data_IF_604360374983
#
_entry.id   IF_604360374983
#
_cell.length_a   1.000
_cell.length_b   1.000
_cell.length_c   1.000
_cell.angle_alpha   90.00
_cell.angle_beta   90.00
_cell.angle_gamma   90.00
#
_symmetry.space_group_name_H-M   'P 1'
#
loop_
_entity.id
_entity.type
_entity.pdbx_description
1 polymer ?
#
# COMPACT_ATOMS: atom_id res chain seq x y z
N UNK A 1 14.55 1.45 10.67
CA UNK A 1 14.85 1.23 9.86
C UNK A 1 14.19 -0.19 8.95
N UNK A 2 13.64 -0.07 8.29
CA UNK A 2 12.49 -0.85 8.19
C UNK A 2 12.52 -1.30 6.15
N UNK A 3 13.70 -1.34 5.88
CA UNK A 3 13.68 -1.55 4.57
C UNK A 3 12.91 -3.05 4.06
N UNK A 4 12.97 -4.01 5.02
CA UNK A 4 12.37 -5.11 5.42
C UNK A 4 10.26 -5.07 5.22
N UNK A 5 10.11 -3.88 5.77
CA UNK A 5 8.70 -3.45 5.72
C UNK A 5 8.41 -2.72 4.21
N UNK A 6 9.27 -2.82 3.06
CA UNK A 6 8.03 -2.85 1.74
C UNK A 6 7.29 -3.66 1.59
N UNK A 7 6.26 -3.79 1.78
CA UNK A 7 5.23 -4.49 2.08
C UNK A 7 3.96 -3.63 1.05
N UNK A 8 3.70 -2.15 0.91
CA UNK A 8 2.98 -1.78 0.27
C UNK A 8 3.43 -1.56 -1.65
N UNK A 9 2.63 -1.80 -2.54
CA UNK A 9 2.86 -1.91 -4.07
C UNK A 9 4.08 -1.26 -4.36
N UNK A 10 3.49 0.37 -4.21
CA UNK A 10 5.06 1.34 -4.19
C UNK A 10 5.81 1.70 -4.14
N UNK A 11 6.65 0.43 -3.34
CA UNK A 11 8.07 0.63 -2.16
C UNK A 11 8.64 -0.43 -3.37
N UNK A 12 9.76 -0.15 -4.21
CA UNK A 12 10.88 -0.66 -4.78
C UNK A 12 12.04 -0.76 -4.54
N UNK A 13 12.91 -1.90 -4.18
CA UNK A 13 14.12 -2.06 -3.45
C UNK A 13 15.39 -2.69 -5.48
N UNK A 14 16.31 -2.40 -5.55
CA UNK A 14 17.45 -3.03 -5.83
C UNK A 14 18.31 -3.33 -5.25
N UNK A 15 18.82 -4.72 -4.92
CA UNK A 15 19.95 -5.08 -4.54
C UNK A 15 21.01 -5.07 -5.37
N UNK A 16 22.42 -4.04 -5.30
CA UNK A 16 23.19 -4.16 -6.29
C UNK A 16 24.49 -4.39 -5.47
N UNK A 17 24.89 -6.21 -5.87
CA UNK A 17 25.94 -6.73 -5.67
C UNK A 17 27.37 -6.04 -6.36
N UNK A 18 28.21 -6.01 -5.18
CA UNK A 18 29.54 -5.50 -5.78
C UNK A 18 30.30 -6.87 -5.26
N UNK A 19 31.87 -6.42 -6.74
CA UNK A 19 32.60 -7.94 -6.07
C UNK A 19 33.51 -7.82 -5.23
N UNK A 20 33.81 -8.50 -4.19
CA UNK A 20 34.89 -8.10 -3.18
C UNK A 20 35.95 -7.49 -3.44
N UNK A 21 35.96 -6.61 -2.28
CA UNK A 21 37.39 -5.19 -2.33
C UNK A 21 38.37 -5.35 -3.28
N UNK A 22 38.88 -6.93 -2.93
CA UNK A 22 40.18 -7.01 -4.01
C UNK A 22 40.12 -7.13 -5.38
N UNK A 23 39.03 -7.07 -5.77
CA UNK A 23 38.87 -7.31 -7.22
C UNK A 23 38.18 -6.08 -7.99
N UNK A 24 38.01 -5.02 -7.08
CA UNK A 24 37.48 -3.68 -7.63
C UNK A 24 38.59 -2.79 -7.25
N UNK A 25 38.83 -1.79 -8.31
CA UNK A 25 39.90 -0.29 -8.07
C UNK A 25 38.93 0.48 -7.05
N UNK A 26 37.21 0.35 -7.39
CA UNK A 26 36.42 1.24 -6.95
C UNK A 26 35.93 0.73 -5.75
N UNK A 27 36.08 2.14 -4.25
CA UNK A 27 35.30 1.90 -3.02
C UNK A 27 33.64 1.70 -2.95
N UNK A 28 32.98 0.85 -1.68
CA UNK A 28 31.73 0.85 -2.61
C UNK A 28 31.42 2.38 -2.28
N UNK A 29 31.87 3.22 -1.24
CA UNK A 29 31.54 4.69 -0.99
C UNK A 29 31.01 5.39 -2.41
N UNK A 30 32.36 5.42 -3.17
CA UNK A 30 32.79 5.66 -4.77
C UNK A 30 31.61 5.33 -5.59
N UNK A 31 31.53 4.00 -5.09
CA UNK A 31 30.27 3.39 -6.06
C UNK A 31 28.69 4.12 -5.65
N UNK A 32 28.52 4.48 -4.44
CA UNK A 32 27.68 5.08 -4.16
C UNK A 32 26.84 6.62 -4.55
N UNK A 33 28.11 7.48 -4.62
CA UNK A 33 28.49 8.85 -4.85
C UNK A 33 28.14 8.87 -6.32
N UNK A 34 28.92 8.58 -6.91
CA UNK A 34 28.49 7.68 -8.50
C UNK A 34 26.92 7.81 -9.15
N UNK A 35 26.31 6.95 -8.11
CA UNK A 35 25.18 6.42 -8.49
C UNK A 35 24.31 7.56 -7.98
N UNK A 36 24.85 8.22 -6.58
CA UNK A 36 23.43 9.46 -6.78
C UNK A 36 24.00 10.28 -7.57
N UNK A 37 24.92 10.70 -8.05
CA UNK A 37 25.05 11.83 -9.19
C UNK A 37 24.11 11.34 -10.59
N UNK A 38 24.40 10.32 -10.88
CA UNK A 38 23.77 9.71 -12.19
C UNK A 38 22.54 9.74 -12.26
N UNK A 39 21.87 9.29 -11.00
CA UNK A 39 20.28 9.37 -10.50
C UNK A 39 19.90 10.91 -10.13
N UNK A 40 20.81 11.39 -9.69
CA UNK A 40 20.26 13.46 -9.68
C UNK A 40 19.06 13.70 -10.90
N UNK A 41 19.61 13.02 -11.91
CA UNK A 41 18.77 13.88 -13.03
C UNK A 41 17.82 12.56 -13.68
N UNK A 42 17.64 12.14 -13.14
CA UNK A 42 16.69 10.90 -14.09
C UNK A 42 15.36 11.51 -13.92
N UNK A 43 14.47 11.96 -14.86
CA UNK A 43 12.90 11.78 -15.09
C UNK A 43 11.80 11.12 -14.41
N UNK A 44 11.17 11.66 -13.01
CA UNK A 44 10.60 10.43 -12.05
C UNK A 44 9.14 11.27 -12.07
N UNK A 45 8.16 9.93 -11.73
CA UNK A 45 6.83 10.88 -11.20
C UNK A 45 6.90 11.45 -10.25
N UNK A 46 6.30 12.72 -10.17
CA UNK A 46 6.20 13.62 -9.06
C UNK A 46 5.76 13.04 -7.79
N UNK A 47 6.37 13.24 -6.78
CA UNK A 47 6.33 12.50 -5.47
C UNK A 47 7.53 11.15 -5.78
N UNK A 48 8.11 10.95 -6.25
CA UNK A 48 9.15 9.38 -6.38
C UNK A 48 10.23 9.91 -5.18
N UNK A 49 10.41 9.31 -3.97
CA UNK A 49 11.84 9.51 -3.38
C UNK A 49 12.79 8.27 -3.56
N UNK A 50 13.58 8.37 -4.44
CA UNK A 50 14.94 7.60 -4.87
C UNK A 50 16.22 8.09 -3.56
N UNK A 51 16.31 6.27 -2.85
CA UNK A 51 17.79 6.77 -2.28
C UNK A 51 18.46 5.54 -2.33
N UNK A 52 19.66 6.06 -2.71
CA UNK A 52 21.10 5.22 -2.69
C UNK A 52 21.84 5.26 -1.43
N UNK A 53 21.64 3.52 -0.62
CA UNK A 53 21.80 3.49 0.63
C UNK A 53 23.08 2.48 0.54
N UNK A 54 24.10 2.43 1.66
CA UNK A 54 24.99 1.54 1.75
C UNK A 54 25.09 0.60 2.92
N UNK A 55 24.42 -0.74 2.77
CA UNK A 55 24.06 -1.40 3.91
C UNK A 55 25.30 -1.30 4.81
N UNK A 56 24.30 -0.52 6.27
CA UNK A 56 25.22 -0.69 7.46
C UNK A 56 26.14 -1.35 8.31
N UNK A 57 27.38 -1.47 8.64
CA UNK A 57 27.71 -2.81 10.08
C UNK A 57 27.23 -2.24 10.87
N UNK A 58 26.06 -1.96 11.35
CA UNK A 58 25.92 -2.27 12.21
C UNK A 58 24.32 -1.79 12.75
N UNK A 59 23.66 -1.96 13.60
CA UNK A 59 22.14 -1.91 14.30
C UNK A 59 21.26 -1.11 13.44
N UNK A 60 19.97 -1.00 13.00
CA UNK A 60 19.48 -0.49 12.19
C UNK A 60 18.85 0.78 12.82
N UNK A 61 19.22 2.17 12.78
CA UNK A 61 18.89 3.52 12.81
C UNK A 61 18.38 4.26 11.60
N UNK A 62 16.87 4.88 12.05
CA UNK A 62 16.01 5.52 10.76
C UNK A 62 16.64 6.60 9.89
N UNK A 63 17.74 7.39 10.33
CA UNK A 63 18.18 8.41 9.72
C UNK A 63 19.51 9.29 10.57
N UNK A 64 20.64 9.68 10.47
CA UNK A 64 21.13 10.39 11.09
C UNK A 64 20.83 11.20 11.96
N UNK A 65 19.62 12.27 11.51
CA UNK A 65 18.79 13.05 12.39
C UNK A 65 17.57 12.58 12.20
N UNK A 66 16.88 12.63 13.35
CA UNK A 66 15.68 12.22 13.22
C UNK A 66 14.44 12.97 14.17
N UNK A 67 13.52 13.70 13.53
CA UNK A 67 12.50 14.20 14.30
C UNK A 67 10.97 13.59 14.69
N UNK A 68 10.81 13.36 15.41
CA UNK A 68 9.20 12.93 15.80
C UNK A 68 8.47 13.86 16.39
N UNK A 69 7.52 14.09 15.65
CA UNK A 69 6.21 14.81 16.07
C UNK A 69 5.11 14.54 16.12
N UNK A 70 4.51 14.95 17.62
CA UNK A 70 3.36 14.66 18.27
C UNK A 70 2.37 15.88 18.75
N UNK A 71 1.29 15.58 18.06
CA UNK A 71 0.29 16.40 18.38
C UNK A 71 -1.11 15.72 18.27
N UNK A 72 -2.42 16.75 18.07
CA UNK A 72 -3.55 16.30 18.78
C UNK A 72 -4.00 15.70 17.68
N UNK A 73 -4.32 16.26 16.43
CA UNK A 73 -4.60 15.64 15.25
C UNK A 73 -3.42 15.05 14.16
N UNK A 74 -4.22 14.50 12.74
CA UNK A 74 -2.90 14.30 12.20
C UNK A 74 -3.11 15.44 11.14
N UNK A 75 -3.68 16.30 10.54
CA UNK A 75 -3.36 17.46 9.99
C UNK A 75 -2.43 18.32 10.77
N UNK A 76 -2.52 19.07 11.53
CA UNK A 76 -1.62 19.61 13.06
C UNK A 76 -0.03 18.66 12.77
N UNK A 77 -0.04 17.40 12.80
CA UNK A 77 1.53 16.76 12.85
C UNK A 77 1.97 16.64 11.28
N UNK A 78 0.94 16.48 10.32
CA UNK A 78 1.32 17.30 8.92
C UNK A 78 2.18 18.14 8.80
N UNK A 79 1.43 19.67 9.33
CA UNK A 79 1.39 21.12 9.02
C UNK A 79 2.72 21.68 10.04
N UNK A 80 3.07 20.58 11.20
CA UNK A 80 4.11 21.05 11.95
C UNK A 80 5.51 20.07 11.10
N UNK A 81 5.36 18.77 11.05
CA UNK A 81 6.19 17.95 10.22
C UNK A 81 6.49 18.70 8.89
N UNK A 82 5.59 19.36 7.83
CA UNK A 82 6.08 20.07 6.40
C UNK A 82 6.96 21.27 7.25
N UNK A 83 6.80 22.24 8.30
CA UNK A 83 7.91 23.33 8.48
C UNK A 83 9.21 22.78 9.00
N UNK A 84 9.70 21.86 9.91
CA UNK A 84 10.17 20.94 10.09
C UNK A 84 11.14 20.53 8.99
N UNK A 85 10.56 20.04 7.99
CA UNK A 85 11.22 19.56 6.50
C UNK A 85 11.87 20.50 6.12
N UNK A 86 11.10 21.86 5.87
CA UNK A 86 11.72 22.98 5.67
C UNK A 86 12.40 24.00 6.39
N UNK A 87 12.86 23.62 7.63
CA UNK A 87 14.17 23.77 8.35
C UNK A 87 15.31 22.37 7.86
N UNK A 88 15.16 21.50 8.07
CA UNK A 88 16.31 20.75 7.63
C UNK A 88 16.62 20.98 6.38
N UNK A 89 15.75 21.04 5.06
CA UNK A 89 15.98 21.28 3.85
C UNK A 89 16.73 22.42 3.60
N UNK A 90 16.62 23.56 4.44
CA UNK A 90 17.25 24.92 4.36
C UNK A 90 19.15 24.76 4.81
N UNK A 91 19.02 23.44 5.50
CA UNK A 91 20.50 23.50 6.25
C UNK A 91 21.59 22.77 4.91
N UNK A 92 22.90 23.61 4.49
CA UNK A 92 23.33 22.90 3.45
C UNK A 92 24.14 21.83 3.33
N UNK A 93 24.01 20.86 4.84
CA UNK A 93 24.98 19.68 4.55
C UNK A 93 23.75 18.81 5.15
N UNK A 94 22.42 19.19 5.47
CA UNK A 94 21.64 18.01 5.59
C UNK A 94 21.23 17.16 4.13
N UNK A 95 21.27 16.31 3.75
CA UNK A 95 20.92 15.39 2.47
C UNK A 95 19.66 14.32 2.83
N UNK A 96 19.04 13.99 1.51
CA UNK A 96 18.14 12.90 2.06
C UNK A 96 16.77 13.09 3.14
N UNK A 97 16.63 14.63 3.27
CA UNK A 97 15.35 14.73 3.84
C UNK A 97 14.08 14.08 3.19
N UNK A 98 13.15 13.38 4.00
CA UNK A 98 12.22 12.59 4.10
C UNK A 98 10.83 12.57 5.42
N UNK A 99 9.95 12.27 4.79
CA UNK A 99 9.17 12.00 5.89
C UNK A 99 8.47 10.99 5.85
N UNK A 100 7.73 10.47 6.72
CA UNK A 100 6.84 9.41 6.61
C UNK A 100 5.36 8.84 6.43
N UNK A 101 4.81 10.19 6.45
CA UNK A 101 3.58 10.19 5.69
C UNK A 101 3.37 10.62 4.06
N UNK A 102 3.80 10.76 3.60
CA UNK A 102 4.19 10.76 2.24
C UNK A 102 2.68 11.71 1.40
N UNK A 103 2.51 11.13 0.13
CA UNK A 103 1.31 11.57 -0.44
C UNK A 103 0.36 11.08 0.06
N UNK A 104 -1.41 12.09 0.32
CA UNK A 104 -2.02 11.08 0.65
C UNK A 104 -2.57 10.40 -0.39
N UNK A 105 -2.71 8.97 -0.83
CA UNK A 105 -3.39 7.95 -1.81
C UNK A 105 -4.53 8.44 -2.03
N UNK A 106 -5.35 8.38 -2.61
CA UNK A 106 -7.36 8.83 -3.06
C UNK A 106 -7.66 7.69 -2.32
N UNK A 107 -8.26 7.88 -1.02
CA UNK A 107 -9.35 6.68 -0.59
C UNK A 107 -10.88 6.75 -0.90
N UNK A 108 -11.12 5.24 -1.46
CA UNK A 108 -12.27 5.09 -1.62
C UNK A 108 -13.17 3.99 -0.12
N UNK A 109 -14.45 5.10 0.12
CA UNK A 109 -15.17 4.86 0.93
C UNK A 109 -16.07 3.92 1.01
N UNK A 110 -16.53 2.80 1.29
CA UNK A 110 -18.20 1.92 0.74
C UNK A 110 -18.60 2.12 2.10
N UNK A 111 -19.83 2.50 1.81
CA UNK A 111 -20.47 2.48 3.42
C UNK A 111 -21.86 2.45 2.70
N UNK A 112 -22.89 1.31 3.78
CA UNK A 112 -23.38 0.62 3.43
C UNK A 112 -24.90 1.67 3.68
N UNK A 113 -25.64 1.56 2.59
CA UNK A 113 -26.94 1.83 2.25
C UNK A 113 -27.95 1.30 3.25
N UNK A 114 -28.41 1.27 4.57
CA UNK A 114 -29.35 0.38 5.11
C UNK A 114 -30.56 0.88 4.58
N UNK A 115 -30.75 1.85 3.88
CA UNK A 115 -32.63 2.44 3.63
C UNK A 115 -32.15 1.37 1.89
N UNK A 116 -31.47 1.25 1.31
CA UNK A 116 -32.03 0.22 0.32
C UNK A 116 -31.43 -1.02 0.32
N UNK A 117 -30.89 -1.60 1.28
CA UNK A 117 -30.89 -2.89 2.04
C UNK A 117 -31.96 -3.60 2.12
N UNK A 118 -32.76 -2.92 3.09
CA UNK A 118 -34.22 -2.98 3.59
C UNK A 118 -34.93 -3.13 2.43
N UNK A 119 -35.20 -2.09 1.61
CA UNK A 119 -36.12 -1.90 0.31
C UNK A 119 -35.54 -3.10 -0.70
N UNK A 120 -34.41 -3.37 -0.97
CA UNK A 120 -33.82 -5.13 -1.89
C UNK A 120 -34.04 -6.04 -1.12
N UNK A 121 -34.41 -5.81 0.23
CA UNK A 121 -34.69 -7.23 1.29
C UNK A 121 -32.81 -8.28 1.16
N UNK A 122 -31.70 -7.57 1.68
CA UNK A 122 -30.45 -8.36 1.40
C UNK A 122 -30.19 -8.04 2.75
N UNK A 123 -29.86 -8.72 3.04
CA UNK A 123 -28.82 -8.79 4.84
C UNK A 123 -27.71 -8.36 4.41
N UNK A 124 -27.08 -7.39 5.95
CA UNK A 124 -25.87 -7.25 5.77
C UNK A 124 -24.39 -7.94 5.71
N UNK A 125 -24.81 -8.82 6.13
CA UNK A 125 -23.30 -10.14 5.83
C UNK A 125 -23.11 -10.37 4.72
N UNK A 126 -24.45 -10.42 3.42
CA UNK A 126 -24.27 -10.55 1.90
C UNK A 126 -23.30 -10.03 1.63
N UNK A 127 -23.56 -8.26 2.05
CA UNK A 127 -22.79 -7.15 1.26
C UNK A 127 -21.03 -7.08 1.94
N UNK A 128 -21.11 -7.30 2.78
CA UNK A 128 -19.79 -7.30 3.55
C UNK A 128 -19.23 -8.94 2.97
N UNK A 129 -19.90 -9.45 3.20
CA UNK A 129 -19.01 -11.05 2.28
C UNK A 129 -18.80 -11.00 1.47
N UNK A 130 -19.53 -10.16 0.02
CA UNK A 130 -18.80 -9.92 -1.13
C UNK A 130 -17.93 -8.75 -1.34
N UNK A 131 -17.74 -8.02 -0.74
CA UNK A 131 -16.82 -6.53 -0.50
C UNK A 131 -15.74 -7.44 0.04
N UNK A 132 -15.86 -8.71 1.09
CA UNK A 132 -14.52 -9.04 1.54
C UNK A 132 -13.79 -10.42 0.40
N UNK A 133 -14.54 -10.67 -0.75
CA UNK A 133 -14.73 -11.75 -1.92
C UNK A 133 -13.73 -10.94 -2.57
N UNK A 134 -14.01 -9.83 -3.02
CA UNK A 134 -13.80 -8.76 -3.73
C UNK A 134 -12.31 -8.23 -3.66
N UNK A 135 -12.35 -7.37 -2.26
CA UNK A 135 -10.98 -6.53 -2.11
C UNK A 135 -10.06 -7.44 -0.94
N UNK A 136 -10.43 -8.26 0.26
CA UNK A 136 -9.85 -8.94 0.77
C UNK A 136 -9.51 -10.25 0.44
N UNK A 137 -9.77 -11.34 -0.34
CA UNK A 137 -9.68 -12.16 -0.87
C UNK A 137 -9.88 -13.35 -0.91
N UNK A 138 -10.97 -14.44 -0.47
CA UNK A 138 -11.53 -15.33 0.60
C UNK A 138 -10.63 -16.78 0.14
N UNK A 139 -9.87 -17.46 0.82
CA UNK A 139 -9.80 -19.37 0.67
C UNK A 139 -11.11 -19.84 0.58
N UNK A 140 -11.48 -19.94 -0.33
CA UNK A 140 -12.89 -21.50 -0.25
C UNK A 140 -12.63 -22.80 -0.37
N UNK A 141 -10.97 -23.03 -0.44
CA UNK A 141 -10.77 -24.35 -0.43
C UNK A 141 -9.19 -24.69 -0.77
N UNK A 142 -8.72 -25.74 -1.01
CA UNK A 142 -7.31 -26.14 -0.84
C UNK A 142 -7.10 -27.24 -1.97
N UNK A 143 -6.86 -27.02 -3.02
CA UNK A 143 -6.13 -28.41 -3.76
C UNK A 143 -4.82 -28.77 -3.04
N UNK A 144 -5.33 -30.40 -2.64
CA UNK A 144 -3.85 -31.06 -2.47
C UNK A 144 -3.35 -32.09 -3.35
N UNK A 145 -1.79 -31.39 -3.36
CA UNK A 145 -1.11 -32.28 -4.38
C UNK A 145 -0.60 -33.71 -4.28
N UNK A 146 -0.95 -34.20 -3.15
CA UNK A 146 0.06 -35.16 -2.64
C UNK A 146 1.45 -35.52 -2.24
N UNK A 147 2.13 -36.08 -2.14
CA UNK A 147 3.57 -36.22 -2.01
C UNK A 147 4.31 -35.51 -0.84
N UNK A 148 3.29 -35.45 0.38
CA UNK A 148 4.31 -34.18 1.52
C UNK A 148 3.99 -32.94 0.93
N UNK A 149 3.84 -32.31 -0.13
CA UNK A 149 3.49 -31.12 -0.61
C UNK A 149 2.34 -30.13 -0.03
N UNK A 150 2.81 -29.00 0.14
CA UNK A 150 2.17 -27.59 0.94
C UNK A 150 0.65 -27.70 -0.20
N UNK A 151 -0.48 -27.80 0.29
CA UNK A 151 -1.89 -27.63 -0.08
C UNK A 151 -1.50 -26.35 -1.19
N UNK A 152 -2.42 -25.79 -2.22
CA UNK A 152 -2.28 -24.55 -2.72
C UNK A 152 -3.95 -24.02 -2.59
N UNK A 153 -4.03 -23.13 -2.14
CA UNK A 153 -5.31 -22.32 -1.27
C UNK A 153 -6.05 -22.44 -2.41
N UNK A 154 -7.44 -22.22 -3.32
CA UNK A 154 -8.09 -21.82 -4.00
C UNK A 154 -8.74 -20.34 -3.31
N UNK A 155 -7.92 -19.31 -3.80
CA UNK A 155 -8.93 -18.15 -3.54
C UNK A 155 -9.57 -17.40 -4.29
N UNK A 156 -10.43 -16.55 -3.91
CA UNK A 156 -11.63 -15.83 -4.96
C UNK A 156 -11.28 -14.43 -3.99
N UNK A 157 -10.90 -13.75 -5.26
CA UNK A 157 -10.07 -12.15 -5.00
C UNK A 157 -10.26 -11.60 -6.44
N UNK A 158 -10.61 -10.19 -6.62
CA UNK A 158 -10.37 -9.64 -7.98
C UNK A 158 -8.79 -9.37 -8.19
N UNK A 159 -8.47 -9.13 -9.01
CA UNK A 159 -7.25 -9.30 -9.45
C UNK A 159 -6.77 -7.67 -9.29
N UNK A 160 -5.33 -8.05 -9.07
CA UNK A 160 -4.81 -6.67 -8.66
C UNK A 160 -4.66 -5.29 -9.55
N UNK A 161 -4.83 -5.89 -11.08
CA UNK A 161 -5.63 -4.76 -11.92
C UNK A 161 -6.88 -4.22 -12.08
N UNK A 162 -7.93 -5.20 -11.17
CA UNK A 162 -9.09 -4.97 -10.91
C UNK A 162 -9.80 -4.52 -9.68
N UNK A 163 -8.62 -4.49 -8.52
CA UNK A 163 -8.63 -4.29 -7.08
C UNK A 163 -9.62 -2.92 -6.84
N UNK A 164 -9.87 -1.99 -8.09
CA UNK A 164 -10.93 -1.01 -7.96
C UNK A 164 -12.03 -0.64 -7.69
N UNK A 165 -12.34 0.30 -6.87
CA UNK A 165 -13.97 0.68 -7.16
C UNK A 165 -14.54 1.34 -8.76
N UNK A 166 -15.21 0.19 -9.37
CA UNK A 166 -15.47 0.48 -10.41
C UNK A 166 -16.49 -0.12 -10.80
N UNK A 167 -17.00 0.40 -11.67
CA UNK A 167 -18.83 -0.12 -11.98
C UNK A 167 -19.02 -1.35 -12.52
N UNK A 168 -17.96 -2.22 -12.73
CA UNK A 168 -17.53 -3.20 -12.96
C UNK A 168 -17.88 -4.24 -11.48
N UNK A 169 -17.36 -3.57 -10.76
CA UNK A 169 -17.48 -4.06 -9.03
C UNK A 169 -18.43 -3.82 -8.44
N UNK A 170 -18.94 -2.84 -8.46
CA UNK A 170 -20.57 -2.16 -8.66
C UNK A 170 -21.59 -3.03 -8.68
N UNK A 171 -21.63 -3.46 -10.12
CA UNK A 171 -22.22 -4.24 -10.69
C UNK A 171 -22.24 -5.60 -10.04
N UNK A 172 -21.54 -6.04 -8.92
CA UNK A 172 -21.44 -7.31 -8.70
C UNK A 172 -22.72 -7.48 -7.82
N UNK A 173 -22.79 -8.88 -8.05
CA UNK A 173 -24.59 -9.48 -7.45
C UNK A 173 -24.16 -9.52 -6.06
N UNK A 174 -25.13 -9.13 -5.05
CA UNK A 174 -25.31 -9.60 -4.25
C UNK A 174 -26.80 -10.57 -3.85
N UNK A 175 -26.89 -11.37 -2.80
CA UNK A 175 -27.90 -11.95 -2.72
C UNK A 175 -29.08 -11.28 -1.60
N UNK A 176 -30.32 -11.11 -2.27
CA UNK A 176 -31.02 -10.38 -1.59
C UNK A 176 -32.20 -11.99 -1.39
N UNK A 177 -31.69 -12.15 0.47
CA UNK A 177 -32.52 -13.72 0.85
C UNK A 177 -32.91 -13.23 2.50
N UNK A 178 -33.15 -11.94 2.74
CA UNK A 178 -33.72 -11.63 3.63
C UNK A 178 -35.07 -12.14 3.94
N UNK A 179 -35.36 -12.69 3.10
CA UNK A 179 -37.15 -13.42 3.49
C UNK A 179 -36.09 -15.23 2.71
N UNK A 180 -37.26 -16.05 3.88
CA UNK A 180 -36.62 -17.56 3.02
C UNK A 180 -37.62 -17.72 1.84
N UNK A 181 -36.24 -18.51 0.85
CA UNK A 181 -36.77 -19.23 -0.54
C UNK A 181 -36.40 -18.02 -1.31
N UNK A 182 -36.63 -16.32 -1.14
CA UNK A 182 -36.04 -15.78 -1.74
C UNK A 182 -34.82 -16.00 -2.40
N UNK A 183 -34.79 -15.46 -3.91
CA UNK A 183 -33.26 -15.91 -4.81
C UNK A 183 -33.14 -14.77 -5.69
N UNK A 184 -33.47 -13.46 -5.31
CA UNK A 184 -33.36 -12.46 -6.19
C UNK A 184 -31.65 -11.91 -5.88
N UNK A 185 -31.48 -10.92 -6.78
CA UNK A 185 -29.95 -10.94 -6.66
C UNK A 185 -30.41 -9.13 -6.95
N UNK A 186 -29.26 -8.52 -6.26
CA UNK A 186 -29.34 -7.41 -6.70
C UNK A 186 -28.22 -6.67 -6.49
N UNK A 187 -27.69 -5.47 -7.38
CA UNK A 187 -26.35 -5.18 -7.46
C UNK A 187 -25.35 -4.23 -6.28
N UNK A 188 -24.53 -4.77 -5.97
CA UNK A 188 -23.55 -3.81 -5.09
C UNK A 188 -24.05 -2.39 -5.03
N UNK A 189 -23.82 -1.31 -6.00
CA UNK A 189 -23.88 -0.30 -5.89
C UNK A 189 -25.53 -0.24 -5.73
N UNK A 190 -26.20 -0.30 -5.45
CA UNK A 190 -27.38 -0.72 -5.00
C UNK A 190 -27.43 -0.66 -3.53
N UNK A 191 -26.42 -1.25 -3.24
CA UNK A 191 -26.90 -1.45 -1.12
C UNK A 191 -25.49 -0.55 -0.47
N UNK A 192 -24.73 0.41 -1.47
CA UNK A 192 -23.77 0.77 -0.74
C UNK A 192 -23.64 2.14 -1.70
N UNK A 193 -23.21 3.44 -0.73
CA UNK A 193 -22.55 4.59 -1.06
C UNK A 193 -20.95 4.27 -1.09
N UNK A 194 -20.10 4.92 -2.41
CA UNK A 194 -19.13 5.17 -2.34
C UNK A 194 -18.50 6.74 -2.34
N UNK A 195 -17.78 7.08 -1.36
CA UNK A 195 -17.61 8.26 -0.73
C UNK A 195 -15.71 8.58 -0.97
N UNK A 196 -15.24 9.63 -1.60
CA UNK A 196 -13.57 9.84 -1.68
C UNK A 196 -13.45 10.70 -0.19
N UNK A 197 -12.40 9.80 0.44
CA UNK A 197 -11.46 10.73 1.20
C UNK A 197 -10.07 11.19 0.47
#
# INVERSE_FOLDING_TARGET
RHYYLRSSPEQGDIAVNLLPKGERSRASHAVALDLRDRLKGMAMPAGTVLKVVEPPPGPPVLGTLLAEIYGPDAETRRAVAAKVRETFASVPFIVDVDDSFHNQPERLRLSIDQDNLEYYKVEQADVYDTLSYLYGGTTVGYSHRGGGRLPIPIRIALSKTNGVVDQRALATPVAANALPGARDVVELGDVVRVSRE
#
